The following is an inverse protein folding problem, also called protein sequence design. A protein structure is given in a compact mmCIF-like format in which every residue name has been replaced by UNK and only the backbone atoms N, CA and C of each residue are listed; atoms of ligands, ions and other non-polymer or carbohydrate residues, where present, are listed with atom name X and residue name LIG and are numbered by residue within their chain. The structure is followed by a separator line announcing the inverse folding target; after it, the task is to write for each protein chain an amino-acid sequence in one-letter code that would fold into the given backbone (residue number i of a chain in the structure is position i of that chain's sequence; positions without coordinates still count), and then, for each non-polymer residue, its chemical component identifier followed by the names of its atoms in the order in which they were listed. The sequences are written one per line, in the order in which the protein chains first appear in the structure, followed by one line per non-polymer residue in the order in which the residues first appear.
data_IF_057663221727
#
_entry.id   IF_057663221727
#
_cell.length_a   1.000
_cell.length_b   1.000
_cell.length_c   1.000
_cell.angle_alpha   90.00
_cell.angle_beta   90.00
_cell.angle_gamma   90.00
#
_symmetry.space_group_name_H-M   'P 1'
#
loop_
_entity.id
_entity.type
_entity.pdbx_description
1 polymer ?
#
# COMPACT_ATOMS: atom_id res chain seq x y z
N UNK A 1 -3.38 -12.03 -20.97
CA UNK A 1 -3.84 -11.25 -19.13
C UNK A 1 -2.77 -11.18 -18.66
N UNK A 2 -2.23 -10.44 -17.39
CA UNK A 2 -0.86 -10.14 -17.05
C UNK A 2 -0.71 -11.87 -15.82
N UNK A 3 0.49 -12.09 -16.21
CA UNK A 3 0.61 -13.39 -15.21
C UNK A 3 1.08 -12.97 -13.58
N UNK A 4 -0.25 -13.52 -13.23
CA UNK A 4 -0.40 -12.92 -11.08
C UNK A 4 0.61 -14.03 -10.74
N UNK A 5 1.03 -15.23 -11.01
CA UNK A 5 1.85 -16.18 -10.90
C UNK A 5 3.14 -15.49 -9.95
N UNK A 6 3.33 -14.50 -10.70
CA UNK A 6 4.98 -13.79 -10.31
C UNK A 6 4.51 -13.15 -8.81
N UNK A 7 3.57 -12.75 -8.42
CA UNK A 7 3.06 -11.60 -7.43
C UNK A 7 3.37 -12.59 -5.90
N UNK A 8 3.86 -12.31 -4.59
CA UNK A 8 2.90 -12.88 -3.64
C UNK A 8 2.58 -11.43 -3.13
N UNK A 9 1.52 -12.23 -2.62
CA UNK A 9 0.47 -10.77 -1.70
C UNK A 9 0.34 -11.35 -0.31
N UNK A 10 1.24 -10.21 0.24
CA UNK A 10 1.74 -10.05 1.47
C UNK A 10 1.43 -9.33 2.47
N UNK A 11 0.94 -9.73 4.08
CA UNK A 11 1.29 -8.89 4.89
C UNK A 11 1.92 -9.28 6.08
N UNK A 12 2.05 -8.19 6.93
CA UNK A 12 3.22 -8.37 8.01
C UNK A 12 2.55 -7.92 9.42
N UNK A 13 3.10 -8.50 10.45
CA UNK A 13 2.16 -7.86 11.44
C UNK A 13 2.62 -8.57 12.61
N UNK A 14 4.16 -7.63 13.25
CA UNK A 14 4.96 -7.82 14.43
C UNK A 14 4.10 -8.00 16.05
N UNK A 15 2.92 -7.66 15.91
CA UNK A 15 2.27 -7.50 17.71
C UNK A 15 1.29 -8.51 18.37
N UNK A 16 0.57 -9.14 17.10
CA UNK A 16 0.07 -10.11 16.92
C UNK A 16 -0.45 -11.31 16.28
N UNK A 17 -1.35 -11.98 15.93
CA UNK A 17 -1.86 -13.27 14.72
C UNK A 17 -1.27 -12.81 13.75
N UNK A 18 -2.11 -10.95 13.44
CA UNK A 18 -2.82 -10.70 11.53
C UNK A 18 -3.87 -11.09 11.04
N UNK A 19 -4.43 -11.73 12.18
CA UNK A 19 -5.81 -11.96 11.39
C UNK A 19 -6.88 -11.16 10.95
N UNK A 20 -6.52 -10.20 11.41
CA UNK A 20 -7.35 -9.12 10.64
C UNK A 20 -7.01 -8.42 9.26
N UNK A 21 -5.80 -9.31 8.40
CA UNK A 21 -5.78 -8.47 7.51
C UNK A 21 -5.40 -10.05 6.41
N UNK A 22 -5.90 -10.79 6.76
CA UNK A 22 -6.38 -12.00 6.21
C UNK A 22 -7.49 -11.48 5.47
N UNK A 23 -8.79 -11.05 5.58
CA UNK A 23 -9.52 -10.33 4.21
C UNK A 23 -9.09 -9.70 3.20
N UNK A 24 -8.27 -8.82 3.32
CA UNK A 24 -7.52 -7.99 2.38
C UNK A 24 -6.46 -9.01 1.52
N UNK A 25 -5.88 -9.88 2.17
CA UNK A 25 -5.21 -10.92 1.44
C UNK A 25 -6.06 -11.83 0.46
N UNK A 26 -6.98 -12.53 0.68
CA UNK A 26 -7.81 -12.90 0.68
C UNK A 26 -8.83 -12.32 -0.73
N UNK A 27 -9.09 -11.14 -0.43
CA UNK A 27 -9.98 -10.27 -1.60
C UNK A 27 -9.03 -10.12 -2.38
N UNK A 28 -7.58 -9.78 -2.40
CA UNK A 28 -6.56 -9.48 -3.40
C UNK A 28 -6.56 -10.72 -4.54
N UNK A 29 -6.11 -11.65 -3.49
CA UNK A 29 -5.93 -13.01 -4.15
C UNK A 29 -6.93 -13.35 -5.37
N UNK A 30 -8.41 -13.25 -4.84
CA UNK A 30 -9.29 -13.49 -5.92
C UNK A 30 -9.02 -12.50 -7.26
N UNK A 31 -8.58 -11.09 -6.83
CA UNK A 31 -9.09 -10.48 -8.02
C UNK A 31 -7.15 -10.59 -9.00
N UNK A 32 -6.70 -11.33 -8.37
CA UNK A 32 -5.46 -11.28 -9.01
C UNK A 32 -5.14 -13.22 -8.73
N UNK A 33 -6.23 -13.87 -9.81
CA UNK A 33 -6.22 -14.95 -9.78
C UNK A 33 -4.59 -15.47 -10.07
N UNK A 34 -3.70 -16.83 -9.04
CA UNK A 34 -2.66 -17.30 -9.94
C UNK A 34 -1.94 -16.77 -8.70
N UNK A 35 -2.06 -15.51 -7.86
CA UNK A 35 -1.14 -14.72 -6.91
C UNK A 35 -1.04 -15.82 -5.29
N UNK A 36 0.18 -15.68 -4.91
CA UNK A 36 0.60 -16.91 -3.79
C UNK A 36 0.45 -15.71 -2.56
N UNK A 37 -0.57 -15.72 -1.52
CA UNK A 37 -0.80 -15.34 -0.17
C UNK A 37 -0.04 -15.71 0.90
N UNK A 38 0.62 -14.48 1.41
CA UNK A 38 1.90 -14.89 2.77
C UNK A 38 1.26 -13.72 3.91
N UNK A 39 1.35 -14.81 5.17
CA UNK A 39 1.28 -13.86 6.12
C UNK A 39 2.85 -13.67 7.38
N UNK A 40 2.93 -12.89 7.41
CA UNK A 40 3.93 -12.56 8.64
C UNK A 40 3.51 -12.44 9.64
N UNK A 41 3.50 -12.95 10.81
CA UNK A 41 3.15 -12.95 11.77
C UNK A 41 3.61 -13.08 13.52
N UNK A 42 3.57 -12.89 14.27
CA UNK A 42 4.37 -13.11 15.74
C UNK A 42 3.44 -15.04 15.93
N UNK A 43 2.61 -14.64 15.71
CA UNK A 43 1.48 -16.36 16.32
C UNK A 43 0.69 -16.58 14.69
N UNK A 44 0.08 -17.31 14.67
CA UNK A 44 -0.30 -18.89 13.80
C UNK A 44 -2.11 -18.13 13.81
N UNK A 45 -2.85 -17.23 13.19
CA UNK A 45 -3.98 -16.94 13.29
C UNK A 45 -4.90 -18.31 13.34
N UNK A 46 -5.76 -18.79 14.31
CA UNK A 46 -6.90 -19.52 13.90
C UNK A 46 -7.48 -20.04 12.80
N UNK A 47 -7.96 -18.79 12.60
CA UNK A 47 -8.80 -19.17 11.75
C UNK A 47 -7.97 -18.95 9.91
N UNK A 48 -7.10 -19.01 10.03
CA UNK A 48 -5.68 -19.50 8.74
C UNK A 48 -5.98 -20.32 7.67
N UNK A 49 -6.62 -19.25 6.29
CA UNK A 49 -7.03 -20.28 5.14
C UNK A 49 -5.69 -21.18 4.33
N UNK A 50 -6.35 -22.18 4.28
CA UNK A 50 -5.45 -22.93 3.87
C UNK A 50 -4.70 -22.70 2.18
N UNK A 51 -4.83 -21.25 2.04
CA UNK A 51 -4.55 -20.71 0.48
C UNK A 51 -3.66 -19.87 1.00
N UNK A 52 -3.02 -19.30 2.56
CA UNK A 52 -2.50 -18.56 2.57
C UNK A 52 -1.44 -19.09 3.64
N UNK A 53 0.27 -19.02 2.93
CA UNK A 53 0.95 -19.38 3.81
C UNK A 53 1.27 -18.59 5.02
N UNK A 54 2.03 -19.20 5.78
CA UNK A 54 2.42 -18.86 7.11
C UNK A 54 3.67 -18.60 7.45
N UNK A 55 4.13 -17.44 8.01
CA UNK A 55 5.43 -17.64 8.74
C UNK A 55 5.71 -17.15 9.73
N UNK A 56 6.30 -17.62 10.77
CA UNK A 56 6.39 -16.75 12.05
C UNK A 56 7.72 -15.71 11.98
N UNK A 57 7.16 -15.10 12.70
CA UNK A 57 8.23 -13.46 12.75
C UNK A 57 8.21 -13.34 14.12
N UNK A 58 9.33 -12.45 14.65
CA UNK A 58 9.88 -11.92 15.83
C UNK A 58 8.86 -10.67 15.88
N UNK A 59 8.65 -10.37 17.27
CA UNK A 59 7.83 -8.74 17.29
C UNK A 59 8.27 -8.05 17.12
N UNK A 60 7.95 -7.05 16.34
CA UNK A 60 7.82 -5.87 15.74
C UNK A 60 7.24 -4.59 16.40
N UNK A 61 8.10 -3.83 16.97
CA UNK A 61 7.55 -2.06 16.96
C UNK A 61 7.87 -1.80 16.06
N UNK A 62 7.01 -0.25 16.44
CA UNK A 62 6.82 0.08 14.49
C UNK A 62 7.91 0.52 13.98
N UNK A 63 8.83 1.09 14.28
CA UNK A 63 10.05 1.02 13.72
C UNK A 63 11.01 -0.37 13.57
N UNK A 64 10.78 -1.28 14.45
CA UNK A 64 10.58 -2.85 13.69
C UNK A 64 10.46 -3.25 12.59
N UNK A 65 8.91 -2.79 12.27
CA UNK A 65 8.37 -2.81 11.04
C UNK A 65 8.80 -2.49 10.19
N UNK A 66 9.48 -0.81 10.24
CA UNK A 66 10.12 -0.35 8.63
C UNK A 66 11.56 -1.26 8.31
N UNK A 67 12.21 -1.50 9.84
CA UNK A 67 13.63 -2.16 9.34
C UNK A 67 13.22 -3.59 8.90
N UNK A 68 12.29 -4.24 9.11
CA UNK A 68 11.90 -5.22 8.70
C UNK A 68 11.67 -5.47 7.03
N UNK A 69 10.99 -4.48 6.75
CA UNK A 69 9.83 -4.44 5.35
C UNK A 69 11.40 -3.71 4.61
N UNK A 70 12.33 -2.84 5.04
CA UNK A 70 13.56 -2.21 4.02
C UNK A 70 14.78 -3.77 4.17
N UNK A 71 14.80 -4.26 4.63
CA UNK A 71 16.13 -4.63 5.09
C UNK A 71 15.67 -6.73 4.96
N UNK A 72 14.80 -7.11 5.29
CA UNK A 72 14.36 -8.40 5.86
C UNK A 72 13.25 -8.97 4.73
N UNK A 73 12.15 -8.37 4.74
CA UNK A 73 11.20 -8.97 4.34
C UNK A 73 11.65 -9.72 2.46
N UNK A 74 12.49 -9.23 1.99
CA UNK A 74 13.41 -9.64 1.02
C UNK A 74 13.28 -11.25 0.60
N UNK A 75 13.72 -11.86 2.01
CA UNK A 75 14.10 -13.15 2.26
C UNK A 75 12.93 -14.23 2.22
N UNK A 76 11.20 -13.63 2.72
CA UNK A 76 10.03 -14.23 2.55
C UNK A 76 9.72 -14.56 1.14
N UNK A 77 10.20 -13.10 0.20
CA UNK A 77 9.03 -13.53 -1.42
C UNK A 77 9.65 -14.47 -1.97
N UNK A 78 9.70 -15.30 -2.50
CA UNK A 78 9.70 -16.08 -3.20
C UNK A 78 10.01 -15.25 -5.37
N UNK A 79 8.76 -14.58 -5.26
CA UNK A 79 8.45 -14.55 -6.33
C UNK A 79 8.79 -13.27 -7.03
N UNK A 80 8.92 -12.75 -8.21
CA UNK A 80 9.52 -11.90 -8.99
C UNK A 80 8.65 -10.67 -8.46
N UNK A 81 7.34 -10.11 -7.63
CA UNK A 81 6.68 -8.62 -7.19
C UNK A 81 6.35 -9.81 -5.52
N UNK A 82 6.18 -8.44 -4.48
CA UNK A 82 5.53 -8.29 -3.75
C UNK A 82 4.68 -7.69 -3.95
N UNK A 83 3.54 -7.95 -3.07
CA UNK A 83 1.81 -6.71 -3.16
C UNK A 83 1.98 -7.05 -1.52
N UNK A 84 2.32 -5.24 -0.79
CA UNK A 84 2.10 -5.96 -0.12
C UNK A 84 0.40 -4.82 0.68
N UNK A 85 -0.33 -5.68 1.52
CA UNK A 85 -1.67 -5.37 1.54
C UNK A 85 -1.53 -5.06 3.13
N UNK A 86 -1.74 -4.60 4.03
CA UNK A 86 -2.25 -3.84 5.01
C UNK A 86 -3.79 -4.52 5.74
N UNK A 87 -4.06 -3.88 6.71
CA UNK A 87 -5.69 -4.71 7.41
C UNK A 87 -6.61 -3.65 6.61
N UNK A 88 -6.46 -2.66 6.03
CA UNK A 88 -7.08 -1.14 5.76
C UNK A 88 -6.79 -1.19 4.25
N UNK A 89 -6.02 -2.06 3.70
CA UNK A 89 -5.60 -2.04 1.99
C UNK A 89 -6.13 -3.49 1.42
N UNK A 90 -6.48 -3.11 0.52
CA UNK A 90 -6.43 -4.57 -0.55
C UNK A 90 -7.14 -4.01 -1.89
N UNK A 91 -7.10 -4.94 -3.18
CA UNK A 91 -7.23 -4.63 -4.19
C UNK A 91 -8.67 -4.91 -4.59
N UNK A 92 -9.81 -4.20 -5.13
CA UNK A 92 -10.81 -4.03 -5.29
C UNK A 92 -11.30 -4.05 -6.38
N UNK A 93 -10.39 -4.36 -7.90
CA UNK A 93 -10.61 -4.75 -9.07
C UNK A 93 -9.51 -4.93 -10.04
N UNK A 94 -9.54 -6.29 -10.05
CA UNK A 94 -7.79 -6.76 -10.89
C UNK A 94 -8.58 -6.67 -12.31
N UNK A 95 -9.47 -6.42 -12.54
CA UNK A 95 -10.04 -6.10 -14.00
C UNK A 95 -9.20 -5.19 -14.43
N UNK A 96 -8.99 -4.01 -13.18
CA UNK A 96 -8.08 -2.30 -13.86
C UNK A 96 -6.68 -2.82 -13.37
N UNK A 97 -6.24 -4.00 -13.35
CA UNK A 97 -4.52 -3.99 -13.66
C UNK A 97 -3.87 -3.74 -15.04
N UNK A 98 -3.20 -2.62 -14.59
CA UNK A 98 -2.39 -2.54 -16.08
C UNK A 98 -0.90 -3.30 -16.22
N UNK A 99 -0.86 -3.77 -17.37
CA UNK A 99 0.47 -4.58 -17.78
C UNK A 99 1.78 -3.99 -17.39
N UNK A 100 1.97 -2.36 -17.45
CA UNK A 100 2.83 -1.82 -16.83
C UNK A 100 3.29 -1.48 -15.95
N UNK A 101 2.41 -1.92 -15.10
CA UNK A 101 2.54 -1.97 -13.33
C UNK A 101 4.01 -2.67 -13.16
N UNK A 102 4.25 -3.82 -14.41
CA UNK A 102 5.37 -4.44 -13.71
C UNK A 102 6.39 -4.04 -14.56
N UNK A 103 6.36 -2.91 -15.27
CA UNK A 103 7.92 -2.16 -15.98
C UNK A 103 8.67 -0.94 -14.27
N UNK A 104 8.28 -1.08 -13.37
CA UNK A 104 8.61 -0.32 -12.28
C UNK A 104 8.75 -1.48 -11.41
N UNK A 105 9.62 -0.78 -10.01
CA UNK A 105 10.58 -1.26 -9.28
C UNK A 105 9.24 -1.53 -7.56
N UNK A 106 8.72 0.01 -7.81
CA UNK A 106 7.81 0.42 -6.87
C UNK A 106 6.57 1.19 -7.43
N UNK A 107 5.97 0.79 -6.66
CA UNK A 107 4.38 1.44 -6.85
C UNK A 107 3.32 1.60 -5.75
N UNK A 108 3.00 2.50 -5.24
CA UNK A 108 2.60 2.45 -4.23
C UNK A 108 1.33 3.87 -4.42
N UNK A 109 0.09 4.03 -3.96
CA UNK A 109 -0.76 5.35 -3.84
C UNK A 109 -0.26 6.09 -3.35
N UNK A 110 -0.29 7.44 -4.37
CA UNK A 110 0.49 8.80 -3.96
C UNK A 110 -0.25 9.14 -2.48
N UNK A 111 0.71 9.36 -0.93
CA UNK A 111 0.36 10.08 0.21
C UNK A 111 -0.02 11.41 0.02
N UNK A 112 -0.56 11.61 1.32
CA UNK A 112 -0.87 12.88 2.08
C UNK A 112 0.99 13.42 2.76
N UNK A 113 1.75 13.26 2.12
CA UNK A 113 3.24 13.68 2.32
C UNK A 113 4.07 13.87 1.43
N UNK A 114 5.08 15.07 1.11
CA UNK A 114 5.65 14.95 0.22
C UNK A 114 7.08 16.08 0.54
N UNK A 115 8.29 15.54 -0.32
CA UNK A 115 8.96 16.20 0.01
C UNK A 115 9.71 17.81 -1.10
N UNK A 116 9.14 18.58 -0.52
CA UNK A 116 9.66 19.78 -1.22
C UNK A 116 10.76 20.62 -0.90
N UNK A 117 11.95 20.40 -1.85
CA UNK A 117 13.17 20.45 -1.98
C UNK A 117 13.81 19.40 -1.04
N UNK A 118 14.20 19.85 0.20
CA UNK A 118 14.94 18.96 1.18
C UNK A 118 14.10 18.83 2.60
N UNK A 119 12.65 19.75 2.70
CA UNK A 119 11.93 19.77 4.01
C UNK A 119 10.90 18.64 3.28
N UNK A 120 9.99 17.55 4.88
CA UNK A 120 9.53 16.69 4.58
C UNK A 120 8.34 18.30 4.63
N UNK A 121 7.37 17.93 4.31
CA UNK A 121 5.81 18.23 4.03
C UNK A 121 4.92 17.57 4.78
N UNK A 122 4.00 16.94 5.81
CA UNK A 122 3.35 16.46 6.44
C UNK A 122 2.19 16.88 6.09
N UNK A 123 1.11 16.26 5.76
CA UNK A 123 0.19 16.55 5.20
C UNK A 123 -0.42 17.51 3.98
N UNK A 124 1.08 16.81 3.15
CA UNK A 124 0.61 17.39 2.03
C UNK A 124 -0.82 17.95 1.15
N UNK A 125 -0.77 19.21 0.80
CA UNK A 125 -2.12 19.24 -0.36
C UNK A 125 -1.76 19.38 -1.75
N UNK A 126 -2.31 18.88 -2.67
CA UNK A 126 -2.26 18.95 -4.44
C UNK A 126 -2.84 20.08 -4.76
N UNK A 127 -3.08 20.87 -3.65
CA UNK A 127 -3.97 22.70 -3.86
C UNK A 127 -2.56 23.27 -3.76
N UNK A 128 -2.10 24.50 -4.86
CA UNK A 128 -1.31 25.35 -4.86
C UNK A 128 0.42 24.83 -4.75
N UNK A 129 0.09 24.01 -5.21
CA UNK A 129 1.70 23.27 -5.85
C UNK A 129 2.35 24.35 -5.65
N UNK A 130 3.72 24.35 -4.57
CA UNK A 130 5.01 24.83 -4.73
C UNK A 130 6.02 24.86 -5.54
N UNK A 131 6.98 25.67 -5.94
CA UNK A 131 8.20 25.57 -6.80
C UNK A 131 9.44 25.49 -5.44
N UNK A 132 10.37 24.37 -5.59
CA UNK A 132 10.02 23.48 -6.41
C UNK A 132 9.04 22.24 -6.67
N UNK A 133 8.99 21.83 -7.49
CA UNK A 133 7.84 20.39 -7.60
C UNK A 133 8.38 19.40 -6.44
N UNK A 134 7.21 19.28 -5.95
CA UNK A 134 7.50 18.29 -4.81
C UNK A 134 7.98 16.79 -5.23
N UNK A 135 8.40 16.05 -4.58
CA UNK A 135 8.38 14.90 -4.12
C UNK A 135 7.58 13.85 -3.52
N UNK A 136 6.41 13.31 -3.90
CA UNK A 136 5.32 13.22 -3.32
C UNK A 136 5.75 11.56 -3.16
N UNK A 137 5.76 11.45 -1.68
CA UNK A 137 6.11 10.01 -1.22
C UNK A 137 4.74 9.06 -1.60
N UNK A 138 4.74 7.68 -2.18
CA UNK A 138 4.27 6.44 -2.42
C UNK A 138 3.91 5.76 -1.08
N UNK A 139 2.67 5.89 -0.80
CA UNK A 139 2.29 4.70 0.62
C UNK A 139 3.11 3.32 0.17
N UNK A 140 3.00 2.93 1.59
CA UNK A 140 3.85 1.34 2.27
C UNK A 140 2.49 0.28 2.01
N UNK A 141 1.43 0.66 2.81
CA UNK A 141 0.33 0.02 3.08
C UNK A 141 -0.42 -0.69 2.38
N UNK A 142 -0.22 -0.26 0.73
CA UNK A 142 -0.93 -0.88 -0.01
C UNK A 142 0.21 -0.71 -1.60
N UNK A 143 1.21 -1.89 -1.65
CA UNK A 143 2.60 -1.29 -2.51
C UNK A 143 2.80 -2.52 -3.35
N UNK A 144 3.32 -2.54 -4.74
CA UNK A 144 3.62 -3.35 -5.22
C UNK A 144 4.98 -3.07 -5.14
N UNK A 145 5.97 -3.93 -5.26
CA UNK A 145 7.84 -4.02 -4.68
C UNK A 145 8.55 -5.27 -6.05
N UNK A 146 9.19 -4.47 -6.58
CA UNK A 146 10.09 -6.04 -7.65
C UNK A 146 10.92 -6.56 -6.42
N UNK A 147 11.15 -7.71 -6.74
CA UNK A 147 12.26 -8.36 -6.08
C UNK A 147 14.01 -7.91 -6.20
N UNK A 148 14.20 -7.32 -7.13
CA UNK A 148 15.20 -6.24 -7.59
C UNK A 148 15.18 -5.20 -6.07
N UNK A 149 13.83 -4.42 -6.01
CA UNK A 149 13.54 -3.17 -5.05
C UNK A 149 13.84 -3.84 -3.60
N UNK A 150 13.38 -4.77 -3.35
CA UNK A 150 13.32 -5.13 -1.83
C UNK A 150 14.42 -5.76 -1.64
N UNK A 151 15.39 -5.98 -2.23
CA UNK A 151 16.80 -6.81 -2.31
C UNK A 151 17.79 -4.99 -2.19
N UNK A 152 17.78 -3.61 -2.55
CA UNK A 152 18.73 -2.88 -3.03
C UNK A 152 18.90 -1.93 -1.44
N UNK A 153 18.14 -2.28 -0.59
CA UNK A 153 18.58 -1.52 0.73
C UNK A 153 19.62 -2.01 1.49
N UNK A 154 19.34 -3.27 1.01
CA UNK A 154 20.40 -4.29 1.61
C UNK A 154 22.27 -4.58 0.71
N UNK A 155 22.08 -4.75 -0.25
CA UNK A 155 22.17 -4.95 -1.56
C UNK A 155 23.26 -3.80 -1.39
N UNK A 156 22.97 -2.55 -1.55
CA UNK A 156 23.72 -1.01 -1.78
C UNK A 156 24.27 -0.31 -0.79
N UNK A 157 23.51 -0.94 0.45
CA UNK A 157 23.88 -0.37 1.97
C UNK A 157 22.93 0.73 2.30
N UNK A 158 22.24 0.89 1.93
CA UNK A 158 21.50 1.94 2.35
C UNK A 158 21.19 1.73 4.13
N UNK A 159 21.72 2.54 5.04
CA UNK A 159 21.36 2.56 6.16
C UNK A 159 19.90 2.89 6.59
N UNK A 160 19.21 2.66 7.44
CA UNK A 160 18.47 3.17 8.10
C UNK A 160 18.36 5.22 9.20
N UNK A 161 17.49 5.81 8.14
CA UNK A 161 17.41 6.94 8.54
C UNK A 161 16.71 7.32 10.05
N UNK A 162 17.95 7.81 11.14
CA UNK A 162 17.04 7.70 12.58
C UNK A 162 16.81 9.60 12.34
N UNK A 163 15.72 9.39 12.93
CA UNK A 163 15.03 11.26 13.13
C UNK A 163 14.24 10.73 14.83
N UNK A 164 13.77 11.90 15.11
CA UNK A 164 13.17 12.11 16.42
C UNK A 164 11.73 12.18 15.79
N UNK A 165 11.44 12.83 14.51
CA UNK A 165 10.19 12.97 13.65
C UNK A 165 10.33 11.50 13.37
N UNK A 166 9.03 10.97 13.53
CA UNK A 166 8.27 9.43 13.59
C UNK A 166 8.03 9.18 12.08
N UNK A 167 7.16 10.06 11.33
CA UNK A 167 7.31 10.14 9.93
C UNK A 167 8.57 9.31 9.15
N UNK A 168 9.14 10.51 9.36
CA UNK A 168 10.49 10.09 8.58
C UNK A 168 11.40 9.00 8.77
N UNK A 169 10.53 8.32 9.49
CA UNK A 169 11.27 6.54 10.36
C UNK A 169 10.42 5.81 9.42
N UNK A 170 9.06 6.31 9.02
CA UNK A 170 8.06 5.61 7.72
C UNK A 170 9.07 4.65 6.94
N UNK A 171 8.93 3.67 6.49
CA UNK A 171 9.60 3.36 5.59
C UNK A 171 9.28 3.30 4.17
N UNK A 172 8.20 4.20 3.89
CA UNK A 172 7.52 5.01 2.64
C UNK A 172 8.21 5.48 2.03
N UNK A 173 8.48 6.27 3.34
CA UNK A 173 8.68 7.98 3.37
C UNK A 173 10.38 7.76 3.30
N UNK A 174 11.12 6.87 3.83
CA UNK A 174 12.53 7.06 3.70
C UNK A 174 13.04 5.71 2.29
N UNK A 175 12.04 4.82 1.80
CA UNK A 175 12.16 4.38 0.42
C UNK A 175 12.08 5.37 -1.05
N UNK A 176 10.59 5.66 -0.41
CA UNK A 176 9.86 6.81 -2.11
C UNK A 176 10.18 8.16 -1.79
N UNK A 177 10.75 8.48 -0.56
CA UNK A 177 11.51 10.10 -0.40
C UNK A 177 13.13 9.97 -0.31
N UNK A 178 13.82 9.78 0.97
CA UNK A 178 14.54 10.27 1.75
C UNK A 178 15.90 9.39 0.36
N UNK A 179 15.77 7.67 -0.08
CA UNK A 179 16.24 7.36 -0.71
C UNK A 179 16.33 7.05 -2.12
N UNK A 180 15.22 7.90 -2.56
CA UNK A 180 14.52 7.47 -3.56
C UNK A 180 15.39 8.34 -5.14
N UNK A 181 15.90 9.08 -4.69
CA UNK A 181 17.12 9.59 -6.20
C UNK A 181 18.43 8.68 -5.91
N UNK A 182 18.92 8.31 -4.92
CA UNK A 182 19.65 6.98 -4.76
C UNK A 182 19.70 5.69 -5.44
N UNK A 183 18.28 5.71 -5.08
CA UNK A 183 17.98 4.13 -6.09
C UNK A 183 17.33 4.37 -7.26
N UNK A 184 16.92 5.42 -7.82
CA UNK A 184 16.89 6.17 -8.93
C UNK A 184 18.12 6.02 -9.89
N UNK A 185 19.57 5.91 -9.31
CA UNK A 185 20.70 6.23 -9.61
C UNK A 185 21.17 4.48 -10.08
N UNK A 186 20.74 3.61 -8.96
CA UNK A 186 21.20 2.45 -9.32
C UNK A 186 20.00 1.63 -10.17
N UNK A 187 18.88 2.83 -10.97
CA UNK A 187 18.13 2.15 -11.87
C UNK A 187 17.14 1.56 -11.27
N UNK A 188 16.58 1.30 -9.92
CA UNK A 188 15.63 1.37 -9.56
C UNK A 188 14.18 2.28 -10.27
N UNK A 189 13.39 2.04 -10.58
CA UNK A 189 11.81 2.85 -11.47
C UNK A 189 11.08 2.73 -10.36
N UNK A 190 10.36 3.83 -9.82
CA UNK A 190 9.49 4.23 -9.07
C UNK A 190 7.94 4.66 -10.58
N UNK A 191 6.84 3.77 -9.96
CA UNK A 191 5.95 4.58 -10.87
C UNK A 191 5.37 6.35 -10.82
N UNK A 192 5.60 6.73 -12.09
CA UNK A 192 5.00 8.20 -11.94
C UNK A 192 3.39 8.40 -11.15
N UNK A 193 3.24 9.48 -10.72
CA UNK A 193 2.13 9.94 -9.58
C UNK A 193 0.81 9.59 -11.04
N UNK A 194 0.82 9.66 -11.70
CA UNK A 194 -0.11 9.03 -12.53
C UNK A 194 -0.63 7.93 -12.87
N UNK A 195 -0.01 7.18 -12.86
CA UNK A 195 0.46 5.60 -12.85
C UNK A 195 -0.43 5.16 -11.54
N UNK A 196 0.42 5.88 -10.43
CA UNK A 196 0.23 5.49 -8.95
C UNK A 196 -1.29 6.02 -8.68
N UNK A 197 -1.49 7.37 -8.99
CA UNK A 197 -3.20 7.23 -8.77
C UNK A 197 -4.00 6.44 -8.78
N UNK A 198 -3.39 5.83 -10.18
CA UNK A 198 -4.57 4.48 -10.66
C UNK A 198 -4.49 3.14 -10.24
N UNK A 199 -3.30 3.09 -9.41
CA UNK A 199 -3.00 1.74 -8.80
C UNK A 199 -3.36 1.95 -7.10
N UNK A 200 -3.78 2.67 -6.69
CA UNK A 200 -4.40 2.77 -5.38
C UNK A 200 -4.57 4.11 -5.09
N UNK A 201 -5.64 4.44 -3.94
CA UNK A 201 -5.51 5.77 -3.36
C UNK A 201 -5.69 5.58 -1.99
N UNK A 202 -4.91 6.07 -0.87
CA UNK A 202 -5.23 6.73 0.58
C UNK A 202 -6.38 7.26 0.62
N UNK A 203 -6.22 8.43 0.31
CA UNK A 203 -7.47 9.28 0.17
C UNK A 203 -7.76 9.71 -1.54
N UNK A 204 -8.73 10.05 -1.58
CA UNK A 204 -9.03 11.21 -2.83
C UNK A 204 -8.83 12.39 -2.31
N UNK A 205 -8.46 13.29 -3.32
CA UNK A 205 -7.73 14.67 -2.72
C UNK A 205 -8.26 15.94 -3.90
N UNK A 206 -8.46 16.86 -3.82
CA UNK A 206 -8.56 17.76 -5.06
C UNK A 206 -7.90 17.94 -5.65
N UNK A 207 -8.22 18.53 -7.10
CA UNK A 207 -7.09 18.90 -8.12
C UNK A 207 -6.28 17.93 -8.57
N UNK A 208 -5.71 16.43 -7.94
CA UNK A 208 -5.12 15.39 -8.09
C UNK A 208 -5.64 14.41 -8.79
N UNK A 209 -6.73 14.24 -7.67
CA UNK A 209 -7.76 13.12 -8.46
C UNK A 209 -9.14 13.47 -8.80
N UNK A 210 -9.25 14.90 -9.38
CA UNK A 210 -10.44 15.17 -9.87
C UNK A 210 -10.80 14.82 -11.52
N UNK A 211 -9.84 14.05 -11.82
CA UNK A 211 -10.39 13.83 -13.23
C UNK A 211 -9.97 11.99 -12.78
N UNK A 212 -9.83 11.66 -11.91
CA UNK A 212 -9.47 9.68 -11.62
C UNK A 212 -11.34 8.89 -12.15
N UNK A 213 -10.92 8.72 -12.79
CA UNK A 213 -11.89 7.33 -13.08
C UNK A 213 -12.03 5.96 -12.08
N UNK A 214 -12.96 5.92 -11.51
CA UNK A 214 -13.09 4.92 -10.14
C UNK A 214 -13.24 3.84 -10.94
N UNK A 215 -13.38 3.40 -12.29
CA UNK A 215 -13.78 2.29 -12.96
C UNK A 215 -12.33 1.68 -13.62
N UNK A 216 -11.24 3.10 -13.20
CA UNK A 216 -9.71 1.88 -13.46
C UNK A 216 -8.95 2.42 -12.65
N UNK A 217 -9.86 2.27 -11.60
CA UNK A 217 -8.66 1.93 -9.59
C UNK A 217 -8.93 0.30 -9.52
N UNK A 218 -7.66 0.54 -9.23
CA UNK A 218 -7.15 -1.26 -9.12
C UNK A 218 -7.42 -1.85 -7.57
N UNK A 219 -6.64 -0.63 -6.50
CA UNK A 219 -6.85 -1.03 -5.52
C UNK A 219 -6.92 0.68 -4.59
N UNK A 220 -7.48 0.20 -2.74
CA UNK A 220 -7.65 1.22 -1.96
C UNK A 220 -6.32 1.02 -0.45
N UNK A 221 -6.06 1.52 0.03
CA UNK A 221 -5.84 1.85 0.92
C UNK A 221 -6.09 2.66 2.15
N UNK A 222 -6.07 2.62 3.29
CA UNK A 222 -7.08 4.00 4.17
C UNK A 222 -7.32 3.76 5.18
N UNK A 223 -7.21 3.84 6.55
CA UNK A 223 -7.42 3.67 7.52
C UNK A 223 -8.78 4.08 8.26
N UNK A 224 -9.87 4.51 7.41
CA UNK A 224 -11.36 4.89 7.76
C UNK A 224 -12.05 3.63 6.80
N UNK A 225 -11.52 2.83 6.32
CA UNK A 225 -12.38 1.57 5.23
C UNK A 225 -11.58 0.22 5.86
N UNK A 226 -11.90 -0.43 6.55
CA UNK A 226 -11.29 -1.83 6.78
C UNK A 226 -12.62 -2.91 6.30
N UNK A 227 -11.60 -3.72 5.55
CA UNK A 227 -12.55 -5.28 4.86
C UNK A 227 -12.20 -5.98 6.13
N UNK A 228 -13.71 -6.33 6.81
CA UNK A 228 -14.00 -7.20 7.69
C UNK A 228 -14.08 -8.72 7.54
N UNK A 229 -14.78 -8.60 6.06
CA UNK A 229 -15.14 -9.61 5.45
C UNK A 229 -15.21 -9.79 3.94
N UNK A 230 -15.26 -10.83 3.41
CA UNK A 230 -14.87 -11.00 1.97
C UNK A 230 -15.55 -9.82 1.07
N UNK A 231 -16.50 -9.27 0.94
CA UNK A 231 -17.16 -8.21 0.90
C UNK A 231 -17.99 -6.86 1.15
N UNK A 232 -17.43 -7.20 2.97
CA UNK A 232 -17.53 -5.78 3.80
C UNK A 232 -16.79 -5.06 4.06
N UNK A 233 -17.10 -4.06 4.03
CA UNK A 233 -16.39 -3.11 4.50
C UNK A 233 -16.86 -2.09 5.71
N UNK A 234 -16.35 -1.91 6.58
CA UNK A 234 -16.78 -0.95 7.87
C UNK A 234 -15.80 0.12 7.63
N UNK A 235 -16.45 1.43 7.79
CA UNK A 235 -16.31 2.50 8.33
C UNK A 235 -15.88 2.57 9.58
N UNK A 236 -15.07 3.55 9.54
CA UNK A 236 -14.80 3.61 10.89
C UNK A 236 -14.18 5.09 11.69
N UNK A 237 -15.18 5.94 10.74
CA UNK A 237 -15.20 7.41 11.30
C UNK A 237 -16.58 7.80 10.96
N UNK A 238 -17.25 8.57 12.02
CA UNK A 238 -18.38 9.20 11.64
C UNK A 238 -18.76 9.87 10.29
N UNK A 239 -19.86 9.76 10.14
CA UNK A 239 -20.38 9.98 8.54
C UNK A 239 -20.17 11.21 8.42
N UNK A 240 -20.36 12.74 9.65
CA UNK A 240 -19.90 13.81 9.15
C UNK A 240 -18.75 14.02 9.06
N UNK A 241 -17.62 13.14 9.46
CA UNK A 241 -16.09 13.20 9.26
C UNK A 241 -16.03 12.66 7.67
N UNK A 242 -16.97 11.50 7.47
CA UNK A 242 -16.89 10.97 6.03
C UNK A 242 -17.09 11.73 4.95
N UNK A 243 -18.22 13.18 4.86
CA UNK A 243 -18.36 13.64 4.13
C UNK A 243 -17.44 14.67 3.83
N UNK A 244 -16.42 15.07 4.80
CA UNK A 244 -15.71 15.89 4.82
C UNK A 244 -14.25 15.18 3.77
N UNK A 245 -14.04 14.71 3.43
CA UNK A 245 -13.73 13.97 2.60
C UNK A 245 -13.81 13.88 1.20
N UNK A 246 -12.72 14.66 0.69
CA UNK A 246 -13.27 14.62 -0.91
C UNK A 246 -13.79 13.19 -1.87
N UNK A 247 -15.14 13.37 -2.69
CA UNK A 247 -14.90 12.13 -3.09
C UNK A 247 -15.30 11.10 -2.65
N UNK A 248 -15.14 10.85 -1.07
CA UNK A 248 -15.04 9.61 0.05
C UNK A 248 -16.48 9.05 -0.93
N UNK A 249 -17.98 10.10 -0.59
CA UNK A 249 -19.16 9.44 -0.75
C UNK A 249 -18.91 8.51 -2.63
N UNK A 250 -18.67 9.23 -3.26
CA UNK A 250 -18.66 9.01 -4.94
C UNK A 250 -17.92 7.69 -4.98
N UNK A 251 -16.64 7.43 -4.15
CA UNK A 251 -15.69 5.79 -3.90
C UNK A 251 -16.74 5.01 -3.51
N UNK A 252 -17.30 4.87 -2.46
CA UNK A 252 -18.47 4.31 -1.49
C UNK A 252 -19.30 3.51 -2.65
N UNK A 253 -19.90 4.66 -3.14
CA UNK A 253 -20.82 4.22 -4.10
C UNK A 253 -20.69 3.27 -5.22
N UNK A 254 -19.31 3.69 -5.59
CA UNK A 254 -18.50 3.02 -6.62
C UNK A 254 -18.60 1.00 -6.41
N UNK A 255 -17.37 1.42 -5.01
CA UNK A 255 -17.65 0.18 -4.12
C UNK A 255 -18.75 -0.66 -4.09
N UNK A 256 -20.14 -0.15 -3.37
CA UNK A 256 -21.36 -0.74 -3.13
C UNK A 256 -22.02 -1.35 -4.48
N UNK A 257 -22.39 -0.26 -5.37
CA UNK A 257 -22.98 -0.33 -6.77
C UNK A 257 -22.56 -1.45 -8.31
N UNK A 258 -21.09 -0.94 -7.96
CA UNK A 258 -20.28 -1.49 -9.31
C UNK A 258 -19.23 -3.00 -8.88
N UNK A 259 -18.64 -2.71 -7.54
CA UNK A 259 -18.05 -3.74 -6.92
C UNK A 259 -18.92 -4.70 -5.82
N UNK A 260 -19.88 -4.51 -5.89
CA UNK A 260 -21.09 -5.05 -4.74
C UNK A 260 -20.10 -5.24 -3.50
N UNK A 261 -20.11 -3.79 -3.09
CA UNK A 261 -19.49 -4.36 -1.42
C UNK A 261 -20.63 -3.74 -0.55
N UNK A 262 -20.65 -4.44 0.36
CA UNK A 262 -21.51 -4.04 2.05
C UNK A 262 -20.86 -2.77 2.44
N UNK A 263 -21.63 -1.64 2.58
CA UNK A 263 -20.67 -0.53 3.39
C UNK A 263 -21.45 -0.94 4.81
N UNK A 264 -20.86 -0.74 6.24
CA UNK A 264 -21.48 -0.89 7.38
C UNK A 264 -20.87 0.34 7.87
N UNK A 265 -21.61 0.98 8.81
CA UNK A 265 -21.36 2.28 9.55
C UNK A 265 -20.89 2.48 10.39
N UNK A 266 -20.15 2.69 11.61
CA UNK A 266 -19.69 2.52 13.15
C UNK A 266 -21.13 3.34 13.23
N UNK A 267 -21.87 2.76 14.81
CA UNK A 267 -23.02 3.00 15.43
C UNK A 267 -22.52 4.53 15.99
#
# INVERSE_FOLDING_TARGET
MPDYTSITVTSIFGHNDGASAIPAILRSMKELPGSKGLLLSTQKPQNLPPQIDWTEILPLDYRQYSLFVMFSLHNFIQTEFCLIVQDDGWVINGKSWKKEYFDYDYIGGPCHAAFVGSELVPAYQWVGTSNPTPLVIQNGGLSLRSKKFLKAPSCHGALYYFSEEQILQNEDVQLTGIYRPQLEELGIKFAPNNLAKQFSVEYLGPIFHDDIDLLSLLAVHGQTRKLIEENTIQITIPKDQLQSIHREEELLNYLSSELHYNIRYIA
#
